data_IF_905898643888
#
_entry.id   IF_905898643888
#
_cell.length_a   1.000
_cell.length_b   1.000
_cell.length_c   1.000
_cell.angle_alpha   90.00
_cell.angle_beta   90.00
_cell.angle_gamma   90.00
#
_symmetry.space_group_name_H-M   'P 1'
#
loop_
_entity.id
_entity.type
_entity.pdbx_description
1 polymer ?
#
# COMPACT_ATOMS: atom_id res chain seq x y z
N UNK A 1 2.87 9.93 -16.76
CA UNK A 1 1.49 9.42 -16.40
C UNK A 1 1.75 8.85 -15.16
N UNK A 2 0.52 9.58 -14.71
CA UNK A 2 0.25 10.00 -13.11
C UNK A 2 -0.62 8.84 -12.19
N UNK A 3 -0.50 8.69 -11.15
CA UNK A 3 -1.71 8.15 -10.22
C UNK A 3 -2.67 8.50 -10.47
N UNK A 4 -3.30 9.63 -11.12
CA UNK A 4 -4.66 9.77 -11.05
C UNK A 4 -5.17 9.22 -11.91
N UNK A 5 -4.52 8.84 -13.32
CA UNK A 5 -5.03 8.23 -14.67
C UNK A 5 -5.28 6.93 -14.33
N UNK A 6 -4.98 6.50 -13.37
CA UNK A 6 -5.32 4.90 -12.97
C UNK A 6 -6.31 4.78 -11.54
N UNK A 7 -7.50 5.61 -11.15
CA UNK A 7 -8.25 5.93 -10.17
C UNK A 7 -8.94 4.74 -10.38
N UNK A 8 -9.30 4.62 -11.94
CA UNK A 8 -10.57 3.46 -11.71
C UNK A 8 -9.91 1.92 -11.80
N UNK A 9 -8.68 1.43 -12.19
CA UNK A 9 -8.17 0.42 -12.20
C UNK A 9 -8.15 0.30 -10.61
N UNK A 10 -7.23 1.40 -10.34
CA UNK A 10 -7.37 1.45 -8.74
C UNK A 10 -8.53 1.03 -7.53
N UNK A 11 -9.75 1.39 -7.96
CA UNK A 11 -10.75 1.28 -7.41
C UNK A 11 -11.34 -0.39 -7.71
N UNK A 12 -10.85 -0.81 -9.05
CA UNK A 12 -11.29 -1.88 -9.33
C UNK A 12 -10.47 -3.09 -8.65
N UNK A 13 -8.81 -2.97 -8.34
CA UNK A 13 -8.19 -3.54 -8.07
C UNK A 13 -8.04 -3.82 -6.33
N UNK A 14 -8.71 -2.58 -5.54
CA UNK A 14 -9.21 -3.01 -3.99
C UNK A 14 -10.25 -4.08 -3.80
N UNK A 15 -10.98 -3.69 -4.98
CA UNK A 15 -12.15 -4.43 -4.69
C UNK A 15 -12.21 -6.03 -4.94
N UNK A 16 -11.27 -6.09 -6.24
CA UNK A 16 -11.14 -7.31 -6.57
C UNK A 16 -10.14 -8.21 -5.88
N UNK A 17 -9.07 -7.12 -5.17
CA UNK A 17 -7.71 -8.16 -4.71
C UNK A 17 -7.62 -7.04 -3.23
N UNK A 18 -8.64 -7.19 -2.04
CA UNK A 18 -8.94 -6.19 -0.96
C UNK A 18 -7.27 -6.87 -0.53
N UNK A 19 -6.73 -7.99 -0.11
CA UNK A 19 -5.47 -8.41 0.27
C UNK A 19 -4.07 -8.19 -0.82
N UNK A 20 -4.22 -7.52 -1.79
CA UNK A 20 -3.50 -7.25 -3.06
C UNK A 20 -2.22 -6.61 -2.89
N UNK A 21 -1.10 -6.77 -2.78
CA UNK A 21 0.32 -6.43 -2.31
C UNK A 21 0.52 -5.31 -4.00
N UNK A 22 1.64 -4.55 -3.79
CA UNK A 22 2.33 -3.66 -4.43
C UNK A 22 2.53 -4.27 -5.90
N UNK A 23 3.17 -5.35 -5.79
CA UNK A 23 3.60 -6.16 -7.12
C UNK A 23 2.33 -6.57 -8.18
N UNK A 24 1.45 -7.19 -7.23
CA UNK A 24 -0.05 -7.25 -7.78
C UNK A 24 -0.89 -6.30 -8.80
N UNK A 25 -0.56 -4.82 -8.30
CA UNK A 25 -1.13 -3.84 -8.35
C UNK A 25 -0.49 -3.16 -9.98
N UNK A 26 0.95 -3.38 -9.80
CA UNK A 26 1.56 -3.03 -11.14
C UNK A 26 1.82 -3.93 -12.17
N UNK A 27 1.39 -5.60 -11.93
CA UNK A 27 0.74 -6.40 -13.03
C UNK A 27 -0.55 -6.09 -13.74
N UNK A 28 -1.05 -5.40 -12.68
CA UNK A 28 -3.03 -5.29 -12.90
C UNK A 28 -2.81 -4.00 -14.10
N UNK A 29 -2.34 -3.21 -13.92
CA UNK A 29 -2.17 -1.53 -14.98
C UNK A 29 -1.23 -2.05 -15.80
N UNK A 30 -0.46 -2.93 -16.31
CA UNK A 30 0.31 -3.42 -17.27
C UNK A 30 1.52 -2.64 -17.64
N UNK A 31 2.31 -2.15 -16.45
CA UNK A 31 2.83 -0.94 -16.91
C UNK A 31 4.41 -1.24 -17.09
N UNK A 32 4.21 -2.75 -17.26
CA UNK A 32 5.64 -3.64 -18.00
C UNK A 32 6.63 -3.58 -16.36
N UNK A 33 7.93 -3.90 -16.74
CA UNK A 33 8.95 -3.77 -15.63
C UNK A 33 9.38 -2.42 -14.93
N UNK A 34 8.61 -1.45 -14.94
CA UNK A 34 8.60 -0.74 -14.38
C UNK A 34 8.63 -0.57 -13.12
N UNK A 35 9.62 -1.09 -12.02
CA UNK A 35 9.47 -0.34 -11.02
C UNK A 35 9.00 1.00 -10.38
N UNK A 36 7.92 0.81 -9.57
CA UNK A 36 6.64 1.60 -9.33
C UNK A 36 7.36 2.66 -8.00
N UNK A 37 7.96 3.97 -8.87
CA UNK A 37 8.83 4.55 -8.29
C UNK A 37 7.48 5.90 -7.94
N UNK A 38 7.86 6.01 -6.07
CA UNK A 38 7.64 7.59 -6.85
C UNK A 38 8.43 8.83 -7.07
N UNK A 39 7.97 9.80 -8.08
CA UNK A 39 8.60 10.68 -8.40
C UNK A 39 8.67 11.77 -7.87
N UNK A 40 9.48 12.86 -7.82
CA UNK A 40 9.06 14.37 -7.63
C UNK A 40 8.06 14.80 -8.40
N UNK A 41 8.46 14.95 -9.52
CA UNK A 41 6.51 14.87 -10.02
C UNK A 41 5.67 14.69 -9.53
N UNK A 42 5.19 13.44 -8.89
CA UNK A 42 4.03 12.99 -8.37
C UNK A 42 4.16 13.34 -7.00
N UNK A 43 4.84 13.90 -6.15
CA UNK A 43 4.85 14.59 -5.15
C UNK A 43 4.75 16.14 -5.19
N UNK A 44 4.85 16.69 -6.73
CA UNK A 44 4.40 18.03 -7.07
C UNK A 44 3.25 17.77 -7.35
N UNK A 45 2.53 16.91 -8.01
CA UNK A 45 1.13 17.23 -8.22
C UNK A 45 0.33 16.80 -6.53
N UNK A 46 0.78 15.99 -6.36
CA UNK A 46 -0.35 16.19 -4.74
C UNK A 46 0.05 17.81 -3.80
N UNK A 47 1.31 18.42 -3.82
CA UNK A 47 1.56 19.37 -3.28
C UNK A 47 -0.19 20.40 -3.93
N UNK A 48 0.25 20.19 -5.45
CA UNK A 48 -0.60 21.21 -6.15
C UNK A 48 -2.13 20.76 -5.57
N UNK A 49 -2.39 19.77 -5.21
CA UNK A 49 -3.69 19.26 -5.24
C UNK A 49 -4.02 19.06 -3.77
N UNK A 50 -3.35 19.44 -2.78
CA UNK A 50 -3.99 19.25 -1.28
C UNK A 50 -3.62 21.15 -1.25
N UNK A 51 -3.35 21.84 -1.83
CA UNK A 51 -3.26 23.85 -1.85
C UNK A 51 -4.53 24.15 -2.43
N UNK A 52 -5.15 23.22 -3.31
CA UNK A 52 -6.35 24.04 -3.61
C UNK A 52 -7.28 23.66 -2.30
N UNK A 53 -8.36 24.94 -1.91
CA UNK A 53 -9.02 24.84 -1.01
C UNK A 53 -10.38 23.78 -0.96
N UNK A 54 -9.97 23.02 0.26
CA UNK A 54 -11.63 21.79 -0.04
C UNK A 54 -12.90 22.33 -0.43
N UNK A 55 -13.42 21.99 -1.38
CA UNK A 55 -15.00 22.13 -1.79
C UNK A 55 -15.86 22.54 -0.56
N UNK A 56 -16.00 21.53 0.46
CA UNK A 56 -16.65 21.76 1.49
C UNK A 56 -16.50 22.18 2.91
N UNK A 57 -15.16 22.72 2.89
CA UNK A 57 -14.34 22.50 4.10
C UNK A 57 -14.05 21.53 4.73
N UNK A 58 -14.03 20.41 4.90
CA UNK A 58 -13.88 19.08 4.97
C UNK A 58 -12.00 18.90 5.42
N UNK A 59 -11.94 18.01 6.26
CA UNK A 59 -10.78 17.17 5.97
C UNK A 59 -9.99 17.00 4.59
N UNK A 60 -8.98 16.80 4.44
CA UNK A 60 -8.43 15.96 3.36
C UNK A 60 -7.66 15.00 4.17
N UNK A 61 -7.57 13.58 2.91
CA UNK A 61 -6.72 12.52 3.44
C UNK A 61 -5.54 12.25 2.36
N UNK A 62 -4.59 12.47 2.42
CA UNK A 62 -3.63 11.59 0.70
C UNK A 62 -3.04 10.15 1.43
N UNK A 63 -3.33 9.35 0.87
CA UNK A 63 -2.44 7.98 0.90
C UNK A 63 -1.18 7.91 -0.25
N UNK A 64 -0.10 7.68 0.63
CA UNK A 64 1.27 7.23 -0.21
C UNK A 64 1.12 5.84 0.26
N UNK A 65 1.02 5.07 -0.96
CA UNK A 65 1.23 3.48 -0.99
C UNK A 65 2.41 3.18 -1.49
N UNK A 66 3.06 2.31 -0.85
CA UNK A 66 4.43 2.31 -0.72
C UNK A 66 5.50 3.53 -1.17
N UNK A 67 5.61 3.90 0.51
CA UNK A 67 6.08 5.52 0.20
C UNK A 67 7.83 5.11 0.83
N UNK A 68 8.43 3.78 0.67
CA UNK A 68 9.33 3.56 0.77
C UNK A 68 10.06 3.55 -1.18
N UNK A 69 9.25 3.45 -1.72
CA UNK A 69 9.50 3.38 -2.98
C UNK A 69 9.77 5.17 -3.31
N UNK A 70 9.70 6.11 -2.90
CA UNK A 70 9.84 7.45 -2.97
C UNK A 70 10.84 7.69 -3.36
N UNK A 71 11.84 8.42 -4.84
CA UNK A 71 13.08 8.76 -4.82
C UNK A 71 13.59 9.45 -3.71
N UNK A 72 14.97 9.77 -3.70
CA UNK A 72 15.26 10.63 -2.84
C UNK A 72 14.58 12.01 -3.30
N UNK A 73 14.79 12.51 -4.42
CA UNK A 73 14.42 13.90 -4.56
C UNK A 73 12.37 14.05 -4.42
N UNK A 74 12.26 13.27 -4.28
CA UNK A 74 10.40 12.87 -4.13
C UNK A 74 10.64 13.07 -2.44
N UNK A 75 11.14 12.52 -1.52
CA UNK A 75 11.18 12.32 0.12
C UNK A 75 11.77 13.56 0.41
N UNK A 76 12.72 14.29 -0.26
CA UNK A 76 12.89 15.53 0.10
C UNK A 76 12.13 16.38 -0.25
N UNK A 77 11.22 16.57 -1.27
CA UNK A 77 10.13 17.62 -1.77
C UNK A 77 8.62 17.18 -0.66
N UNK A 78 8.88 16.03 -0.09
CA UNK A 78 7.83 15.29 0.32
C UNK A 78 7.94 16.11 2.29
N UNK A 79 8.80 16.09 2.78
CA UNK A 79 9.82 16.70 4.03
C UNK A 79 9.12 18.08 3.91
N UNK A 80 8.88 18.72 3.11
CA UNK A 80 8.94 20.55 2.85
C UNK A 80 7.13 20.72 3.12
N UNK A 81 6.24 19.08 2.65
CA UNK A 81 4.92 19.51 2.53
C UNK A 81 4.58 19.08 4.39
N UNK A 82 5.53 18.06 4.47
CA UNK A 82 5.00 17.68 6.08
C UNK A 82 5.46 18.71 7.42
N UNK A 83 6.72 19.58 7.18
CA UNK A 83 6.95 20.59 7.56
C UNK A 83 6.03 21.78 7.73
N UNK A 84 5.10 22.11 6.73
CA UNK A 84 4.29 23.24 6.50
C UNK A 84 3.15 22.62 6.23
N UNK A 85 2.22 21.30 7.14
CA UNK A 85 0.92 20.61 6.33
C UNK A 85 0.21 21.64 6.11
N UNK A 86 -0.91 21.82 4.86
CA UNK A 86 -2.20 22.46 5.32
C UNK A 86 -3.02 22.00 5.90
N UNK A 87 -3.91 22.81 6.39
CA UNK A 87 -4.58 22.70 7.65
C UNK A 87 -5.80 21.65 7.43
N UNK A 88 -6.02 20.75 8.08
CA UNK A 88 -7.68 19.67 7.93
C UNK A 88 -6.66 18.97 6.92
N UNK A 89 -5.35 18.50 6.57
CA UNK A 89 -4.78 17.96 5.85
C UNK A 89 -3.69 16.51 6.45
N UNK A 90 -4.36 15.04 6.09
CA UNK A 90 -4.09 14.07 6.61
C UNK A 90 -3.20 12.98 5.76
N UNK A 91 -1.49 12.42 5.90
CA UNK A 91 -1.18 11.97 5.43
C UNK A 91 -0.78 10.61 5.83
N UNK A 92 -1.23 9.85 4.60
CA UNK A 92 -1.16 8.07 5.47
C UNK A 92 -0.43 7.42 4.19
N UNK A 93 1.13 7.55 4.94
CA UNK A 93 2.02 6.48 4.90
C UNK A 93 1.51 4.87 4.54
N UNK A 94 1.90 4.15 3.82
CA UNK A 94 1.66 3.00 3.83
C UNK A 94 3.08 2.44 3.06
N UNK A 95 3.92 1.45 3.99
CA UNK A 95 5.14 0.56 3.41
C UNK A 95 5.06 -0.40 4.16
N UNK A 96 5.48 -1.06 3.18
CA UNK A 96 6.14 -2.42 3.59
C UNK A 96 7.60 -2.78 4.37
N UNK A 97 8.64 -1.90 4.07
CA UNK A 97 9.50 -1.73 4.84
C UNK A 97 9.96 -0.35 5.14
N UNK A 98 9.98 0.01 6.31
CA UNK A 98 10.12 0.97 6.95
C UNK A 98 11.44 1.98 7.01
N UNK A 99 12.70 0.62 7.26
CA UNK A 99 13.90 1.11 6.71
C UNK A 99 14.41 1.65 5.74
N UNK A 100 13.58 1.18 4.94
CA UNK A 100 14.22 2.31 3.22
C UNK A 100 13.34 3.81 2.89
N UNK A 101 12.90 4.44 4.38
CA UNK A 101 12.04 5.75 4.42
C UNK A 101 12.91 6.18 4.81
N UNK A 102 13.31 7.69 4.37
CA UNK A 102 14.13 8.45 5.06
C UNK A 102 13.83 8.73 6.77
N UNK A 103 14.41 8.56 7.38
CA UNK A 103 14.31 8.68 9.04
C UNK A 103 13.57 10.37 9.39
N UNK A 104 14.01 11.55 8.70
CA UNK A 104 13.53 12.76 8.62
C UNK A 104 12.03 12.45 8.38
N UNK A 105 11.68 11.68 7.30
CA UNK A 105 10.25 11.62 7.14
C UNK A 105 9.47 11.19 8.08
N UNK A 106 10.05 9.47 9.05
CA UNK A 106 9.62 8.93 10.10
C UNK A 106 9.58 9.73 11.01
N UNK A 107 10.51 10.94 11.82
CA UNK A 107 10.45 11.65 12.74
C UNK A 107 9.39 12.35 12.66
N UNK A 108 8.67 12.94 11.64
CA UNK A 108 7.71 13.51 11.43
C UNK A 108 6.45 13.06 11.37
N UNK A 109 6.28 11.80 11.43
CA UNK A 109 4.87 10.60 11.60
C UNK A 109 4.62 9.80 12.85
N UNK A 110 3.31 9.82 13.01
CA UNK A 110 3.00 8.71 14.10
C UNK A 110 3.63 7.53 13.30
N UNK A 111 4.26 6.49 13.90
CA UNK A 111 4.32 5.08 13.00
C UNK A 111 3.55 4.10 13.73
N UNK A 112 2.40 3.42 13.58
CA UNK A 112 1.50 2.13 13.38
C UNK A 112 2.29 0.80 12.73
N UNK A 113 2.25 0.17 13.75
CA UNK A 113 3.63 -1.26 13.57
C UNK A 113 1.67 -1.73 12.79
N UNK A 114 1.56 -2.97 12.00
CA UNK A 114 0.59 -3.73 11.65
C UNK A 114 1.34 -4.98 11.80
N UNK A 115 1.24 -5.86 12.38
CA UNK A 115 1.37 -7.11 13.01
C UNK A 115 0.85 -8.29 11.68
N UNK A 116 1.39 -9.36 11.67
CA UNK A 116 0.59 -10.64 11.18
C UNK A 116 -0.79 -10.96 11.50
N UNK A 117 -1.30 -11.51 10.49
CA UNK A 117 -3.04 -11.89 10.80
C UNK A 117 -2.89 -13.24 11.87
N UNK A 118 -3.65 -13.19 12.70
CA UNK A 118 -3.88 -14.63 13.45
C UNK A 118 -3.69 -15.82 12.82
N UNK A 119 -3.53 -16.94 13.56
CA UNK A 119 -3.32 -18.02 12.44
C UNK A 119 -4.40 -18.48 12.92
N UNK A 120 -5.79 -18.15 13.95
CA UNK A 120 -6.73 -18.41 14.09
C UNK A 120 -8.08 -18.09 13.04
N UNK A 121 -7.76 -16.60 12.90
CA UNK A 121 -8.55 -16.19 11.96
C UNK A 121 -8.28 -16.53 10.10
N UNK A 122 -6.64 -16.73 10.10
CA UNK A 122 -6.92 -17.26 8.81
C UNK A 122 -7.23 -18.69 8.18
N UNK A 123 -7.12 -19.31 9.44
CA UNK A 123 -7.88 -20.80 9.56
C UNK A 123 -9.40 -20.89 9.19
N UNK A 124 -9.74 -19.97 10.09
CA UNK A 124 -11.33 -20.23 9.62
C UNK A 124 -11.76 -19.52 7.98
N UNK A 125 -11.01 -18.89 7.83
CA UNK A 125 -11.10 -18.88 6.15
C UNK A 125 -11.00 -19.97 5.03
N UNK A 126 -9.93 -20.89 5.83
CA UNK A 126 -9.96 -21.78 4.88
C UNK A 126 -10.18 -23.22 5.09
N UNK A 127 -10.80 -23.53 6.36
CA UNK A 127 -11.12 -24.76 6.67
C UNK A 127 -11.66 -25.41 5.90
N UNK A 128 -12.62 -24.90 5.03
CA UNK A 128 -13.43 -25.90 4.35
C UNK A 128 -12.67 -25.61 2.91
N UNK A 129 -11.93 -25.11 2.36
CA UNK A 129 -11.14 -24.97 1.42
C UNK A 129 -10.00 -25.49 1.03
N UNK A 130 -9.68 -26.37 2.11
CA UNK A 130 -8.40 -27.34 1.97
C UNK A 130 -8.38 -28.59 3.18
N UNK A 131 -7.24 -30.19 3.18
CA UNK A 131 -7.34 -30.69 3.81
C UNK A 131 -6.96 -30.76 4.93
N UNK A 132 -6.16 -29.40 4.25
CA UNK A 132 -4.48 -29.12 5.50
C UNK A 132 -4.29 -27.60 5.72
N UNK A 133 -5.05 -27.14 6.68
CA UNK A 133 -5.35 -25.88 6.56
C UNK A 133 -4.37 -25.91 7.53
N UNK A 134 -3.91 -26.49 8.91
CA UNK A 134 -3.18 -26.04 9.87
C UNK A 134 -1.31 -25.60 8.81
N UNK A 135 -1.12 -26.70 8.33
CA UNK A 135 0.26 -26.38 7.26
C UNK A 135 0.28 -25.36 6.26
N UNK A 136 -0.47 -24.86 5.57
CA UNK A 136 -1.02 -23.75 4.95
C UNK A 136 -0.74 -22.31 5.68
N UNK A 137 -1.57 -22.30 6.85
CA UNK A 137 -1.33 -21.01 7.49
C UNK A 137 -0.23 -21.23 8.63
N UNK A 138 0.91 -22.33 8.99
CA UNK A 138 1.72 -22.05 9.33
C UNK A 138 2.79 -21.68 8.72
N UNK A 139 2.75 -22.15 7.20
CA UNK A 139 3.28 -21.30 6.15
C UNK A 139 3.03 -19.78 5.64
N UNK A 140 2.10 -19.39 5.55
CA UNK A 140 1.64 -18.20 5.22
C UNK A 140 2.27 -17.04 6.69
N UNK A 141 2.31 -17.88 7.41
CA UNK A 141 2.91 -16.92 9.01
C UNK A 141 2.61 -16.13 8.95
N UNK A 142 1.24 -15.83 8.92
CA UNK A 142 0.20 -14.36 9.02
C UNK A 142 -0.06 -13.21 7.89
N UNK A 143 0.84 -13.96 6.99
CA UNK A 143 0.35 -13.28 5.32
C UNK A 143 -0.74 -14.06 4.54
N UNK A 144 -1.88 -13.45 4.35
CA UNK A 144 -3.04 -13.42 3.80
C UNK A 144 -3.04 -14.07 2.24
N UNK A 145 -1.85 -12.85 1.87
CA UNK A 145 -1.68 -13.30 -0.10
C UNK A 145 -1.37 -14.89 -0.16
N UNK A 146 0.14 -15.11 0.68
CA UNK A 146 1.21 -16.08 0.62
C UNK A 146 -0.12 -17.21 0.59
N UNK A 147 -1.15 -17.07 1.96
CA UNK A 147 -1.68 -18.27 2.27
C UNK A 147 -3.01 -18.84 1.04
N UNK A 148 -3.40 -17.18 0.03
CA UNK A 148 -3.81 -18.04 -1.14
C UNK A 148 -3.68 -18.14 -2.23
N UNK A 149 -2.10 -18.11 -2.36
CA UNK A 149 -1.32 -18.61 -3.53
C UNK A 149 -0.66 -20.12 -3.02
N UNK A 150 -0.92 -20.37 -1.58
CA UNK A 150 -0.28 -21.48 -0.99
C UNK A 150 -1.51 -22.87 -1.64
N UNK A 151 -3.04 -22.54 -1.07
CA UNK A 151 -4.40 -22.94 -1.49
C UNK A 151 -4.36 -23.61 -3.11
N UNK A 152 -4.05 -22.34 -3.97
CA UNK A 152 -3.80 -22.51 -5.51
C UNK A 152 -2.60 -23.58 -5.94
N UNK A 153 -2.01 -23.33 -5.19
CA UNK A 153 -0.96 -24.36 -5.51
C UNK A 153 -1.14 -25.74 -4.86
N UNK A 154 -1.99 -26.03 -4.59
CA UNK A 154 -1.87 -27.31 -3.48
C UNK A 154 -3.31 -27.67 -4.09
N UNK A 155 -3.95 -26.93 -4.97
CA UNK A 155 -5.24 -27.68 -5.60
C UNK A 155 -4.80 -28.22 -7.08
N UNK A 156 -3.42 -27.01 -7.48
CA UNK A 156 -2.74 -27.73 -8.97
C UNK A 156 -1.92 -29.45 -9.12
N UNK A 157 -2.33 -29.77 -7.63
CA UNK A 157 -1.34 -30.97 -7.34
C UNK A 157 -2.20 -32.34 -6.67
N UNK A 158 -3.52 -32.36 -6.88
CA UNK A 158 -4.51 -33.12 -7.19
C UNK A 158 -5.26 -33.18 -8.19
#
# INVERSE_FOLDING_TARGET
>A
MYSHDYIHDWLRFIDLKPYGNYSEWFESINVGNRQGLISIVDIEYVRKKISLKAFNGGARVCILWGAEKMSNQASNAFLKILEEPPKNTYFLLIAENQEEILPTIISRCQVVNLGPIESSALRDVIKEKTNNPEILVAKAQGNFNDLLSLINSDKDKE
#
